data_IF_358192764736
#
_entry.id   IF_358192764736
#
_cell.length_a   1.000
_cell.length_b   1.000
_cell.length_c   1.000
_cell.angle_alpha   90.00
_cell.angle_beta   90.00
_cell.angle_gamma   90.00
#
_symmetry.space_group_name_H-M   'P 1'
#
loop_
_entity.id
_entity.type
_entity.pdbx_description
1 polymer ?
#
# COMPACT_ATOMS: atom_id res chain seq x y z
N UNK A 1 -35.50 37.25 48.97
CA UNK A 1 -35.52 35.92 47.90
C UNK A 1 -34.43 35.57 47.35
N UNK A 2 -33.58 34.26 47.34
CA UNK A 2 -32.30 34.15 46.61
C UNK A 2 -33.04 33.30 45.83
N UNK A 3 -32.14 33.43 44.28
CA UNK A 3 -32.46 32.50 43.10
C UNK A 3 -31.88 31.23 43.41
N UNK A 4 -32.73 30.36 43.09
CA UNK A 4 -32.20 28.98 42.96
C UNK A 4 -31.52 28.60 41.81
N UNK A 5 -30.06 28.51 41.44
CA UNK A 5 -29.33 28.37 40.00
C UNK A 5 -29.35 26.68 39.80
N UNK A 6 -30.51 26.07 38.76
CA UNK A 6 -30.72 25.18 38.06
C UNK A 6 -29.48 24.93 37.39
N UNK A 7 -28.94 23.78 37.75
CA UNK A 7 -27.71 23.32 37.01
C UNK A 7 -28.36 21.71 36.45
N UNK A 8 -27.99 22.34 35.28
CA UNK A 8 -28.65 21.32 34.15
C UNK A 8 -27.37 20.66 33.83
N UNK A 9 -27.40 19.05 34.22
CA UNK A 9 -26.32 17.94 34.08
C UNK A 9 -26.82 17.82 32.57
N UNK A 10 -25.72 17.79 31.70
CA UNK A 10 -26.39 17.38 30.11
C UNK A 10 -24.97 15.99 30.31
N UNK A 11 -25.97 14.67 30.58
CA UNK A 11 -25.34 13.47 30.47
C UNK A 11 -24.93 13.46 29.00
N UNK A 12 -23.72 13.55 28.42
CA UNK A 12 -23.61 12.87 26.90
C UNK A 12 -22.99 11.61 26.97
N UNK A 13 -23.32 10.98 27.07
CA UNK A 13 -23.77 9.03 26.86
C UNK A 13 -22.78 8.58 25.62
N UNK A 14 -20.99 8.70 25.40
CA UNK A 14 -20.46 8.07 24.76
C UNK A 14 -20.64 6.96 24.65
N UNK A 15 -21.43 6.45 23.54
CA UNK A 15 -21.21 4.91 23.30
C UNK A 15 -20.11 4.66 22.77
N UNK A 16 -18.83 4.17 23.59
CA UNK A 16 -17.97 3.33 23.17
C UNK A 16 -18.67 2.04 22.42
N UNK A 17 -18.81 2.34 21.61
CA UNK A 17 -19.41 0.95 20.76
C UNK A 17 -17.67 0.33 20.45
N UNK A 18 -17.42 -0.72 21.10
CA UNK A 18 -16.40 -1.49 21.24
C UNK A 18 -16.53 -2.32 20.11
N UNK A 19 -16.21 -1.89 19.08
CA UNK A 19 -16.16 -2.76 18.05
C UNK A 19 -14.88 -4.47 18.51
N UNK A 20 -15.58 -5.13 18.16
CA UNK A 20 -14.44 -6.44 17.94
C UNK A 20 -13.86 -6.35 17.07
N UNK A 21 -12.55 -6.10 17.50
CA UNK A 21 -11.05 -6.11 16.49
C UNK A 21 -11.35 -6.86 15.17
N UNK A 22 -11.32 -6.61 14.00
CA UNK A 22 -11.54 -7.36 13.10
C UNK A 22 -10.64 -8.76 12.60
N UNK A 23 -10.62 -10.03 12.19
CA UNK A 23 -9.77 -10.62 12.67
C UNK A 23 -9.00 -10.37 11.26
N UNK A 24 -6.92 -10.77 11.71
CA UNK A 24 -6.40 -10.78 11.00
C UNK A 24 -5.83 -11.66 10.62
N UNK A 25 -4.68 -11.88 8.97
CA UNK A 25 -3.93 -12.93 9.03
C UNK A 25 -2.89 -12.45 8.67
N UNK A 26 -1.41 -12.74 9.02
CA UNK A 26 -0.01 -12.75 8.84
C UNK A 26 0.27 -13.59 7.70
N UNK A 27 0.61 -12.88 6.59
CA UNK A 27 1.49 -13.43 5.43
C UNK A 27 2.90 -12.85 5.81
N UNK A 28 4.04 -13.76 5.29
CA UNK A 28 5.31 -13.92 4.98
C UNK A 28 5.26 -13.98 3.38
N UNK A 29 5.46 -13.26 2.78
CA UNK A 29 5.29 -13.38 0.87
C UNK A 29 7.08 -14.37 0.81
N UNK A 30 6.76 -15.58 0.17
CA UNK A 30 8.20 -16.31 -0.20
C UNK A 30 8.07 -17.14 -1.64
N UNK A 31 8.72 -17.67 -1.96
CA UNK A 31 9.32 -18.02 -2.87
C UNK A 31 9.96 -19.85 -2.56
N UNK A 32 9.09 -20.81 -2.83
CA UNK A 32 9.72 -21.89 -2.41
C UNK A 32 9.25 -21.87 -0.70
N UNK A 33 11.02 -21.77 -0.38
CA UNK A 33 11.60 -22.22 0.70
C UNK A 33 12.05 -20.20 1.39
N UNK A 34 12.11 -19.93 0.32
CA UNK A 34 12.81 -18.74 0.64
C UNK A 34 12.03 -17.28 0.76
N UNK A 35 12.26 -16.65 1.74
CA UNK A 35 10.63 -15.40 2.11
C UNK A 35 11.33 -14.18 1.53
N UNK A 36 10.98 -13.58 1.39
CA UNK A 36 11.49 -11.84 0.57
C UNK A 36 11.68 -11.26 2.28
N UNK A 37 12.89 -10.40 1.98
CA UNK A 37 12.99 -9.63 2.72
C UNK A 37 13.18 -8.16 2.99
N UNK A 38 13.12 -7.17 3.77
CA UNK A 38 13.52 -5.71 3.28
C UNK A 38 14.93 -5.33 3.36
N UNK A 39 15.44 -4.05 3.19
CA UNK A 39 16.99 -3.56 2.76
C UNK A 39 17.76 -4.01 3.69
N UNK A 40 16.65 -3.62 5.30
CA UNK A 40 17.12 -4.63 6.65
C UNK A 40 17.68 -5.47 7.01
N UNK A 41 17.08 -6.68 5.81
CA UNK A 41 17.32 -8.03 6.11
C UNK A 41 16.16 -8.74 7.25
N UNK A 42 15.27 -7.97 7.36
CA UNK A 42 14.04 -8.44 8.29
C UNK A 42 12.94 -9.46 6.79
N UNK A 43 12.41 -10.36 7.30
CA UNK A 43 11.53 -10.99 6.65
C UNK A 43 10.15 -9.70 6.32
N UNK A 44 9.96 -9.65 4.74
CA UNK A 44 8.69 -8.95 4.54
C UNK A 44 7.33 -9.91 5.48
N UNK A 45 6.80 -8.95 5.77
CA UNK A 45 5.36 -9.43 6.85
C UNK A 45 3.88 -8.66 6.47
N UNK A 46 3.18 -9.15 5.95
CA UNK A 46 2.36 -8.24 5.71
C UNK A 46 0.92 -8.79 6.42
N UNK A 47 -0.31 -7.75 6.54
CA UNK A 47 -1.23 -8.00 7.52
C UNK A 47 -2.45 -8.14 6.99
N UNK A 48 -3.80 -8.86 6.22
CA UNK A 48 -4.66 -9.00 5.68
C UNK A 48 -5.23 -8.76 6.84
N UNK A 49 -6.80 -7.74 6.52
CA UNK A 49 -7.96 -7.93 7.29
C UNK A 49 -9.00 -8.60 6.82
N UNK A 50 -9.56 -9.49 7.74
CA UNK A 50 -11.17 -9.75 7.33
C UNK A 50 -11.98 -8.55 6.45
N UNK A 51 -11.85 -7.75 7.09
CA UNK A 51 -13.19 -6.76 6.57
C UNK A 51 -12.41 -6.09 5.78
N UNK A 52 -11.35 -5.62 5.14
CA UNK A 52 -10.46 -4.95 4.04
C UNK A 52 -11.27 -5.39 2.74
N UNK A 53 -12.01 -4.92 1.96
CA UNK A 53 -12.83 -4.77 0.71
C UNK A 53 -11.59 -4.18 -0.55
N UNK A 54 -11.90 -4.95 -1.88
CA UNK A 54 -11.45 -4.31 -2.99
C UNK A 54 -12.68 -2.86 -3.03
N UNK A 55 -11.34 -2.20 -3.11
CA UNK A 55 -11.73 -0.42 -3.32
C UNK A 55 -12.29 -0.37 -4.93
N UNK A 56 -12.52 0.95 -5.08
CA UNK A 56 -13.20 1.59 -6.64
C UNK A 56 -11.84 2.29 -6.64
N UNK A 57 -11.68 2.71 -8.57
CA UNK A 57 -10.55 3.59 -9.00
C UNK A 57 -10.33 4.60 -8.08
N UNK A 58 -11.57 5.37 -7.70
CA UNK A 58 -11.89 6.49 -6.50
C UNK A 58 -10.97 6.46 -5.11
N UNK A 59 -11.81 5.46 -4.72
CA UNK A 59 -11.14 5.08 -3.53
C UNK A 59 -9.75 4.71 -3.42
N UNK A 60 -9.35 4.46 -4.20
CA UNK A 60 -7.91 3.52 -4.08
C UNK A 60 -7.32 5.06 -4.20
N UNK A 61 -6.73 6.14 -5.59
CA UNK A 61 -6.52 7.29 -5.27
C UNK A 61 -6.30 7.95 -4.23
N UNK A 62 -7.84 8.27 -3.38
CA UNK A 62 -7.83 9.10 -2.36
C UNK A 62 -7.03 8.62 -1.01
N UNK A 63 -7.23 7.15 -1.36
CA UNK A 63 -5.67 6.51 -0.49
C UNK A 63 -4.92 6.25 -0.68
N UNK A 64 -3.91 6.26 -2.13
CA UNK A 64 -3.00 6.85 -2.26
C UNK A 64 -1.79 8.04 -2.04
N UNK A 65 -2.95 8.94 -2.42
CA UNK A 65 -3.18 10.45 -1.79
C UNK A 65 -2.74 10.96 -0.41
N UNK A 66 -3.59 10.06 0.23
CA UNK A 66 -3.50 10.16 1.88
C UNK A 66 -2.04 9.17 2.53
N UNK A 67 -1.46 8.40 2.20
CA UNK A 67 -0.53 7.45 2.17
C UNK A 67 0.69 8.20 2.01
N UNK A 68 1.62 8.19 3.37
CA UNK A 68 2.23 9.24 3.08
C UNK A 68 3.88 8.41 2.82
N UNK A 69 3.78 6.62 2.74
CA UNK A 69 4.70 6.21 2.38
C UNK A 69 5.51 6.20 1.23
N UNK A 70 5.45 6.98 0.15
CA UNK A 70 6.06 7.79 -0.78
C UNK A 70 6.86 9.17 -0.41
N UNK A 71 7.09 9.66 0.74
CA UNK A 71 7.92 10.41 1.40
C UNK A 71 9.02 10.04 2.14
N UNK A 72 9.17 8.71 2.26
CA UNK A 72 10.37 8.16 2.88
C UNK A 72 11.70 7.96 1.84
N UNK A 73 12.71 8.22 2.60
CA UNK A 73 13.86 8.13 1.43
C UNK A 73 14.23 6.67 1.07
N UNK A 74 14.12 5.99 -0.35
CA UNK A 74 15.02 4.91 -0.58
C UNK A 74 17.13 4.99 -0.26
N UNK A 75 16.78 3.96 1.22
CA UNK A 75 18.10 3.92 1.51
C UNK A 75 18.96 2.13 1.44
N UNK A 76 19.78 2.14 1.38
CA UNK A 76 20.33 0.60 1.66
C UNK A 76 19.08 -0.42 2.84
N UNK A 77 18.71 0.47 3.53
CA UNK A 77 18.01 -0.43 4.89
C UNK A 77 16.60 -0.23 4.40
N UNK A 78 16.07 0.39 3.38
CA UNK A 78 14.47 0.64 3.31
C UNK A 78 14.65 0.60 1.80
N UNK A 79 13.86 -0.43 1.21
CA UNK A 79 14.39 -0.63 -0.46
C UNK A 79 12.80 -0.92 -0.69
N UNK A 80 12.35 -1.18 -1.80
CA UNK A 80 10.89 -1.36 -2.62
C UNK A 80 10.28 -2.32 -1.82
N UNK A 81 10.79 -3.11 -1.40
CA UNK A 81 10.13 -4.38 -0.68
C UNK A 81 9.59 -3.81 0.57
N UNK A 82 10.10 -2.93 1.35
CA UNK A 82 9.81 -2.23 2.41
C UNK A 82 8.56 -1.16 2.39
N UNK A 83 8.78 -0.28 0.97
CA UNK A 83 7.76 0.84 0.54
C UNK A 83 6.29 0.03 0.00
N UNK A 84 6.62 -1.83 -0.20
CA UNK A 84 5.62 -2.18 -0.43
C UNK A 84 4.73 -2.66 0.51
N UNK A 85 5.85 -3.21 1.31
CA UNK A 85 5.02 -3.64 2.51
C UNK A 85 4.23 -2.71 3.64
N UNK A 86 4.75 -1.55 3.32
CA UNK A 86 4.10 -0.22 4.40
C UNK A 86 3.11 0.31 3.86
N UNK A 87 2.94 0.25 2.06
CA UNK A 87 1.45 0.61 1.91
C UNK A 87 0.02 -0.95 1.96
N UNK A 88 0.79 -1.87 1.90
CA UNK A 88 0.09 -2.89 1.94
C UNK A 88 -0.58 -2.60 3.15
N UNK A 89 0.12 -2.70 4.38
CA UNK A 89 -0.51 -2.64 6.05
C UNK A 89 -1.05 -1.42 6.47
N UNK A 90 -1.04 -0.44 5.54
CA UNK A 90 -1.58 1.11 5.60
C UNK A 90 -2.85 0.58 5.48
N UNK A 91 -2.93 0.53 3.46
CA UNK A 91 -4.64 0.16 2.91
C UNK A 91 -5.18 -0.80 3.51
N UNK A 92 -5.01 -2.18 3.98
CA UNK A 92 -5.51 -3.34 5.09
C UNK A 92 -6.00 -2.26 6.41
N UNK A 93 -5.41 -1.90 6.83
CA UNK A 93 -6.02 -1.22 8.01
C UNK A 93 -6.66 0.30 7.93
N UNK A 94 -7.21 0.75 6.57
CA UNK A 94 -7.43 1.50 6.06
C UNK A 94 -9.28 0.90 5.64
N UNK A 95 -9.08 -0.44 5.80
CA UNK A 95 -10.58 -1.20 5.04
C UNK A 95 -9.92 -1.41 3.28
N UNK A 96 -9.37 -1.03 3.03
CA UNK A 96 -8.79 -1.50 1.48
C UNK A 96 -7.80 -2.78 1.47
N UNK A 97 -8.57 -3.60 0.54
CA UNK A 97 -7.78 -4.92 0.36
C UNK A 97 -6.40 -4.52 -0.50
N UNK A 98 -5.58 -5.05 0.02
CA UNK A 98 -4.36 -4.70 -0.47
C UNK A 98 -3.40 -6.29 -1.31
N UNK A 99 -2.63 -6.45 -2.36
CA UNK A 99 -1.31 -7.44 -2.36
C UNK A 99 -0.03 -6.82 -2.35
N UNK A 100 0.69 -7.54 -2.21
CA UNK A 100 2.31 -7.32 -2.41
C UNK A 100 2.73 -8.18 -3.47
N UNK A 101 3.62 -7.39 -4.09
CA UNK A 101 3.81 -7.85 -5.59
C UNK A 101 5.17 -8.32 -5.74
N UNK A 102 6.29 -9.38 -5.60
CA UNK A 102 7.08 -9.68 -6.22
C UNK A 102 6.90 -10.44 -8.07
N UNK A 103 8.07 -9.05 -8.48
CA UNK A 103 8.52 -8.65 -9.71
C UNK A 103 9.84 -9.22 -10.01
N UNK A 104 9.83 -9.96 -10.75
CA UNK A 104 11.07 -10.43 -11.30
C UNK A 104 11.28 -10.28 -12.66
N UNK A 105 12.22 -9.32 -12.96
CA UNK A 105 12.74 -8.98 -14.42
C UNK A 105 13.51 -10.16 -15.48
N UNK A 106 13.47 -9.89 -16.23
CA UNK A 106 14.66 -11.10 -17.14
C UNK A 106 15.90 -10.61 -16.78
N UNK A 107 16.17 -9.55 -16.77
CA UNK A 107 17.99 -9.07 -16.28
C UNK A 107 17.89 -7.95 -15.20
N UNK A 108 18.77 -8.14 -13.98
CA UNK A 108 18.66 -7.11 -12.82
C UNK A 108 17.90 -7.73 -12.00
N UNK A 109 18.09 -6.91 -10.17
CA UNK A 109 17.95 -7.66 -9.62
C UNK A 109 15.95 -7.59 -9.46
N UNK A 110 15.14 -7.97 -8.97
CA UNK A 110 13.71 -8.57 -8.23
C UNK A 110 13.17 -6.48 -7.97
N UNK A 111 11.96 -6.24 -7.96
CA UNK A 111 11.27 -5.33 -7.57
C UNK A 111 9.99 -5.47 -6.85
N UNK A 112 9.34 -4.73 -6.04
CA UNK A 112 8.01 -4.99 -5.19
C UNK A 112 7.25 -3.80 -5.53
N UNK A 113 5.61 -4.17 -5.60
CA UNK A 113 5.08 -2.98 -5.73
C UNK A 113 3.86 -3.51 -5.51
N UNK A 114 2.54 -2.64 -5.19
CA UNK A 114 1.25 -2.94 -4.36
C UNK A 114 0.37 -3.81 -5.62
N UNK A 115 -0.59 -4.49 -5.65
CA UNK A 115 -1.78 -4.81 -6.65
C UNK A 115 -3.07 -4.19 -5.69
N UNK A 116 -4.28 -3.81 -6.52
CA UNK A 116 -5.34 -3.39 -5.66
C UNK A 116 -6.15 -4.32 -6.49
N UNK A 117 -7.21 -4.95 -6.53
CA UNK A 117 -8.30 -5.75 -7.10
C UNK A 117 -9.61 -3.95 -7.21
N UNK A 118 -9.24 -3.38 -8.39
CA UNK A 118 -10.50 -2.39 -8.46
C UNK A 118 -11.89 -2.82 -8.78
N UNK A 119 -12.96 -2.36 -8.56
CA UNK A 119 -14.23 -2.89 -8.92
C UNK A 119 -14.60 -2.47 -9.78
N UNK A 120 -14.47 -1.20 -10.59
CA UNK A 120 -14.93 -0.44 -11.34
C UNK A 120 -13.32 -0.62 -12.92
N UNK A 121 -12.08 -0.84 -12.03
CA UNK A 121 -10.84 -0.41 -13.43
C UNK A 121 -10.39 -2.00 -13.47
N UNK A 122 -10.47 -3.28 -12.56
CA UNK A 122 -9.89 -4.18 -12.49
C UNK A 122 -8.76 -3.95 -12.23
N UNK A 123 -7.18 -4.65 -11.79
CA UNK A 123 -6.33 -4.73 -11.47
C UNK A 123 -5.54 -3.49 -11.89
N UNK A 124 -4.93 -2.69 -10.48
CA UNK A 124 -4.69 -1.71 -10.23
C UNK A 124 -2.90 -1.75 -9.80
N UNK A 125 -2.38 -1.53 -10.58
CA UNK A 125 -0.54 -1.77 -9.74
C UNK A 125 -0.20 -0.38 -9.45
N UNK A 126 0.44 -0.25 -8.15
CA UNK A 126 0.91 1.00 -7.76
C UNK A 126 1.95 0.61 -6.97
N UNK A 127 3.16 1.29 -7.56
CA UNK A 127 4.75 1.54 -7.07
C UNK A 127 4.70 2.86 -6.28
N UNK A 128 5.05 3.16 -4.96
CA UNK A 128 4.97 4.32 -4.75
C UNK A 128 6.76 4.35 -4.44
N UNK A 129 7.53 3.50 -4.41
CA UNK A 129 8.86 3.41 -4.07
C UNK A 129 9.85 4.70 -4.59
N UNK A 130 10.65 5.31 -3.43
CA UNK A 130 11.24 6.44 -3.63
C UNK A 130 12.08 6.39 -4.11
N UNK A 131 12.95 7.65 -4.13
CA UNK A 131 14.53 7.88 -4.42
C UNK A 131 15.47 8.79 -3.08
N UNK A 132 16.69 8.31 -2.95
CA UNK A 132 17.63 8.94 -2.17
C UNK A 132 17.41 10.13 -2.46
N UNK A 133 16.72 11.18 -3.36
CA UNK A 133 17.02 12.33 -3.58
C UNK A 133 15.64 12.62 -2.72
N UNK A 134 14.83 11.92 -2.53
CA UNK A 134 13.35 12.63 -2.24
C UNK A 134 12.45 13.38 -2.69
N UNK A 135 12.35 13.78 -4.17
CA UNK A 135 11.85 15.42 -4.55
C UNK A 135 10.57 14.96 -5.54
N UNK A 136 9.02 15.35 -4.68
CA UNK A 136 7.91 15.38 -5.38
C UNK A 136 7.22 13.91 -5.18
N UNK A 137 6.37 13.52 -5.57
CA UNK A 137 5.40 12.20 -5.24
C UNK A 137 5.97 11.16 -6.36
N UNK A 138 6.07 10.23 -5.53
CA UNK A 138 6.63 8.58 -6.16
C UNK A 138 5.20 7.83 -6.44
N UNK A 139 4.48 8.10 -5.94
CA UNK A 139 2.78 7.48 -6.40
C UNK A 139 2.97 7.21 -8.52
N UNK A 140 3.05 5.79 -8.67
CA UNK A 140 2.60 5.71 -9.58
C UNK A 140 2.14 4.88 -10.21
N UNK A 141 1.29 4.91 -11.13
CA UNK A 141 0.60 3.63 -11.88
C UNK A 141 1.70 2.87 -12.76
N UNK A 142 1.81 1.01 -12.50
CA UNK A 142 2.48 0.70 -13.27
C UNK A 142 1.61 -0.40 -14.03
N UNK A 143 2.58 -0.74 -15.28
CA UNK A 143 1.69 -1.52 -16.15
C UNK A 143 2.74 -3.20 -15.75
N UNK A 144 2.10 -4.47 -15.39
CA UNK A 144 2.93 -5.27 -15.28
C UNK A 144 2.11 -6.47 -16.50
N UNK A 145 3.00 -6.77 -17.24
CA UNK A 145 2.95 -7.96 -18.13
C UNK A 145 4.21 -9.04 -18.51
N UNK A 146 4.11 -10.21 -18.40
CA UNK A 146 5.20 -11.01 -18.80
C UNK A 146 5.98 -10.54 -20.20
N UNK A 147 7.08 -10.82 -20.55
CA UNK A 147 7.34 -10.58 -21.34
C UNK A 147 7.70 -9.04 -21.65
N UNK A 148 6.76 -7.93 -20.87
CA UNK A 148 6.51 -6.78 -21.39
C UNK A 148 8.01 -5.56 -20.31
N UNK A 149 8.09 -4.57 -20.56
CA UNK A 149 8.85 -3.66 -19.81
C UNK A 149 7.41 -2.89 -19.03
N UNK A 150 8.16 -2.18 -17.94
CA UNK A 150 7.11 -2.18 -17.36
C UNK A 150 6.64 -0.04 -17.68
N UNK A 151 5.06 0.11 -17.73
CA UNK A 151 5.04 1.37 -18.30
C UNK A 151 4.75 2.00 -16.57
N UNK A 152 5.30 2.88 -16.72
CA UNK A 152 4.78 3.83 -15.35
C UNK A 152 4.71 5.72 -15.65
N UNK A 153 3.18 6.06 -14.87
CA UNK A 153 2.39 7.10 -14.93
C UNK A 153 2.39 7.35 -13.64
N UNK A 154 2.70 9.11 -13.16
CA UNK A 154 2.25 9.47 -11.70
C UNK A 154 0.61 9.53 -11.82
N UNK A 155 0.18 8.59 -10.81
CA UNK A 155 -1.23 8.40 -9.91
C UNK A 155 -1.79 9.55 -10.36
N UNK A 156 -1.40 10.80 -10.33
CA UNK A 156 -2.20 11.83 -10.03
C UNK A 156 -1.28 12.98 -11.16
N UNK A 157 -2.17 14.32 -10.79
CA UNK A 157 -2.03 15.44 -12.22
C UNK A 157 -0.61 16.09 -11.62
N UNK A 158 -0.06 16.78 -12.31
CA UNK A 158 0.40 16.35 -13.90
C UNK A 158 0.62 14.91 -13.78
N UNK A 159 0.43 14.01 -15.08
CA UNK A 159 0.55 12.85 -15.20
C UNK A 159 1.80 12.49 -15.90
N UNK A 160 2.99 12.92 -15.16
CA UNK A 160 4.25 12.46 -15.98
C UNK A 160 4.84 11.05 -16.24
N UNK A 161 5.39 10.89 -17.20
CA UNK A 161 5.54 9.45 -17.38
C UNK A 161 7.19 9.78 -17.11
N UNK A 162 7.35 8.26 -16.53
CA UNK A 162 8.96 8.18 -15.72
C UNK A 162 9.55 7.05 -16.91
N UNK A 163 10.98 6.89 -16.65
CA UNK A 163 11.47 5.72 -17.14
C UNK A 163 11.20 4.50 -16.90
N UNK A 164 10.93 3.68 -18.07
CA UNK A 164 10.73 2.54 -17.74
C UNK A 164 11.52 1.75 -16.82
N UNK A 165 11.05 0.37 -16.08
CA UNK A 165 11.73 -0.75 -15.79
C UNK A 165 11.63 -1.50 -16.61
N UNK A 166 12.65 -2.58 -16.01
CA UNK A 166 13.17 -3.77 -16.72
C UNK A 166 12.09 -4.39 -17.18
N UNK A 167 12.18 -5.48 -18.00
CA UNK A 167 11.54 -6.14 -18.54
C UNK A 167 11.13 -7.29 -17.75
N UNK A 168 9.44 -7.87 -17.32
CA UNK A 168 9.20 -8.90 -16.76
C UNK A 168 9.28 -10.14 -17.23
N UNK A 169 9.91 -11.06 -16.65
CA UNK A 169 9.74 -12.37 -16.23
C UNK A 169 8.52 -12.94 -15.92
N UNK A 170 8.25 -12.78 -14.76
CA UNK A 170 7.30 -13.10 -13.82
C UNK A 170 7.18 -12.36 -13.15
N UNK A 171 5.29 -12.28 -12.24
CA UNK A 171 5.62 -11.67 -11.17
C UNK A 171 4.29 -12.66 -10.18
N UNK A 172 4.05 -12.32 -9.15
CA UNK A 172 3.22 -13.15 -7.89
C UNK A 172 2.66 -11.98 -7.14
N UNK A 173 1.55 -11.86 -6.79
CA UNK A 173 0.97 -11.19 -5.87
C UNK A 173 0.75 -12.31 -4.44
N UNK A 174 0.56 -11.22 -3.11
CA UNK A 174 0.45 -12.15 -1.95
C UNK A 174 -0.65 -11.55 -1.60
N UNK A 175 -1.67 -11.90 -0.72
CA UNK A 175 -3.03 -11.62 -0.55
C UNK A 175 -3.33 -11.42 0.62
#
# INVERSE_FOLDING_TARGET
>A
MKPKTILILIFVLVLMSTTAGAAKTTVNPHEGRTYMVGGDGKLISIVNYDNAKNPTYSQLVKFIKSDLTDKKKYTSTYVCSDFAEDVHNNAERAGIKAGWVAIKFKRGPGHACNAFQTTDKGPVYIDCTGSPSQKGSFDKVITLKNGKSITTRSLYPPMLKWSGMGTVKSFKAYW
#
